data_IF_513135185967
#
_entry.id   IF_513135185967
#
_cell.length_a   1.000
_cell.length_b   1.000
_cell.length_c   1.000
_cell.angle_alpha   90.00
_cell.angle_beta   90.00
_cell.angle_gamma   90.00
#
_symmetry.space_group_name_H-M   'P 1'
#
loop_
_entity.id
_entity.type
_entity.pdbx_description
1 polymer ?
#
# COMPACT_ATOMS: atom_id res chain seq x y z
N UNK A 1 52.58 -15.06 40.13
CA UNK A 1 50.88 -15.08 39.79
C UNK A 1 51.06 -13.93 38.42
N UNK A 2 50.57 -15.34 37.09
CA UNK A 2 50.33 -14.63 35.95
C UNK A 2 48.85 -14.12 35.88
N UNK A 3 48.54 -12.85 35.54
CA UNK A 3 47.24 -12.52 35.03
C UNK A 3 47.08 -13.39 33.63
N UNK A 4 46.44 -13.71 33.56
CA UNK A 4 45.71 -13.96 32.08
C UNK A 4 45.02 -13.72 31.34
N UNK A 5 45.25 -12.80 30.52
CA UNK A 5 44.49 -11.57 29.78
C UNK A 5 43.36 -12.78 28.60
N UNK A 6 42.19 -12.61 28.89
CA UNK A 6 41.09 -13.32 27.71
C UNK A 6 40.64 -12.16 26.76
N UNK A 7 41.28 -12.06 25.33
CA UNK A 7 41.17 -11.24 24.19
C UNK A 7 39.59 -11.89 23.94
N UNK A 8 38.31 -11.55 24.38
CA UNK A 8 37.03 -11.79 23.40
C UNK A 8 37.25 -11.30 21.88
N UNK A 9 37.59 -12.10 21.31
CA UNK A 9 37.37 -11.91 19.72
C UNK A 9 35.32 -11.54 19.90
N UNK A 10 35.17 -10.20 19.04
CA UNK A 10 33.70 -10.21 18.79
C UNK A 10 33.68 -10.30 17.40
N UNK A 11 32.86 -11.38 16.89
CA UNK A 11 32.33 -11.82 15.49
C UNK A 11 31.40 -10.47 15.29
N UNK A 12 32.02 -9.64 14.51
CA UNK A 12 30.74 -8.80 14.14
C UNK A 12 30.62 -10.00 12.52
N UNK A 13 28.85 -10.27 12.89
CA UNK A 13 28.18 -10.78 11.56
C UNK A 13 28.31 -9.84 10.49
N UNK A 14 28.18 -10.45 9.05
CA UNK A 14 28.29 -9.19 8.32
C UNK A 14 26.94 -9.12 7.99
N UNK A 15 25.95 -7.70 8.07
CA UNK A 15 24.93 -7.76 8.29
C UNK A 15 24.38 -7.88 6.31
N UNK A 16 24.26 -9.10 6.11
CA UNK A 16 23.20 -9.07 4.51
C UNK A 16 22.80 -7.50 3.83
N UNK A 17 23.13 -6.92 3.51
CA UNK A 17 22.35 -6.08 2.74
C UNK A 17 21.44 -7.02 1.89
N UNK A 18 20.25 -6.70 2.28
CA UNK A 18 19.29 -7.65 1.42
C UNK A 18 19.62 -6.59 0.24
N UNK A 19 18.76 -7.50 -0.84
CA UNK A 19 19.24 -7.13 -2.40
C UNK A 19 18.16 -6.31 -2.57
N UNK A 20 17.77 -4.84 -2.78
CA UNK A 20 16.73 -4.21 -2.37
C UNK A 20 15.98 -4.74 -3.94
N UNK A 21 14.54 -4.94 -4.31
CA UNK A 21 13.96 -5.76 -5.15
C UNK A 21 14.14 -4.11 -5.91
N UNK A 22 14.31 -4.47 -7.60
CA UNK A 22 14.11 -3.39 -8.47
C UNK A 22 12.95 -2.90 -8.48
N UNK A 23 12.82 -1.52 -8.79
CA UNK A 23 11.82 -0.90 -9.08
C UNK A 23 10.77 -0.63 -10.52
N UNK A 24 10.19 -0.24 -10.59
CA UNK A 24 9.85 -0.08 -12.26
C UNK A 24 10.40 0.91 -12.70
N UNK A 25 10.72 2.14 -12.37
CA UNK A 25 11.87 2.66 -12.89
C UNK A 25 13.22 2.26 -13.59
N UNK A 26 13.81 1.01 -12.69
CA UNK A 26 14.98 0.47 -12.69
C UNK A 26 14.70 -0.36 -13.83
N UNK A 27 13.21 -0.78 -14.24
CA UNK A 27 13.22 -1.52 -14.99
C UNK A 27 13.15 -1.00 -16.74
N UNK A 28 13.47 0.33 -16.59
CA UNK A 28 13.14 1.26 -17.71
C UNK A 28 11.85 1.46 -18.00
N UNK A 29 11.12 1.61 -17.02
CA UNK A 29 9.34 2.20 -17.14
C UNK A 29 9.29 3.34 -16.95
N UNK A 30 9.25 4.04 -17.84
CA UNK A 30 8.93 5.62 -17.85
C UNK A 30 7.18 5.98 -17.17
N UNK A 31 7.80 7.31 -16.47
CA UNK A 31 6.48 7.43 -15.78
C UNK A 31 7.01 9.05 -15.64
N UNK A 32 5.95 9.92 -15.67
CA UNK A 32 5.71 11.32 -15.41
C UNK A 32 6.15 11.95 -14.64
N UNK A 33 6.62 13.11 -14.32
CA UNK A 33 7.35 14.32 -13.04
C UNK A 33 7.97 13.16 -12.31
N UNK A 34 8.93 14.42 -11.82
CA UNK A 34 9.95 13.84 -10.85
C UNK A 34 9.76 13.71 -9.32
N UNK A 35 10.57 12.42 -8.96
CA UNK A 35 10.19 11.28 -7.82
C UNK A 35 10.89 12.44 -6.70
N UNK A 36 10.73 12.10 -5.80
CA UNK A 36 11.43 12.90 -4.26
C UNK A 36 12.35 11.43 -4.05
N UNK A 37 13.60 12.09 -3.09
CA UNK A 37 14.50 11.46 -3.00
C UNK A 37 14.16 9.57 -2.68
N UNK A 38 13.40 9.44 -2.13
CA UNK A 38 13.11 7.67 -1.92
C UNK A 38 12.01 6.96 -3.19
N UNK A 39 11.32 8.04 -3.75
CA UNK A 39 10.12 8.11 -4.30
C UNK A 39 9.09 6.68 -3.57
N UNK A 40 8.95 7.56 -2.50
CA UNK A 40 7.47 7.02 -1.41
C UNK A 40 6.85 8.31 -0.56
N UNK A 41 5.86 7.51 -0.08
CA UNK A 41 5.32 8.22 0.80
C UNK A 41 5.60 8.83 1.68
N UNK A 42 6.97 8.54 1.95
CA UNK A 42 8.40 8.91 3.29
C UNK A 42 8.70 10.48 2.66
N UNK A 43 9.00 10.50 1.47
CA UNK A 43 9.32 12.01 0.79
C UNK A 43 8.84 13.22 0.91
N UNK A 44 7.21 12.75 1.56
CA UNK A 44 6.55 13.88 2.86
C UNK A 44 6.96 14.08 4.31
N UNK A 45 7.25 15.00 4.25
CA UNK A 45 8.52 15.18 5.44
C UNK A 45 7.79 14.90 7.22
N UNK A 46 7.72 14.08 7.67
CA UNK A 46 7.35 13.26 9.17
C UNK A 46 6.67 12.54 8.73
N UNK A 47 6.24 11.80 7.73
CA UNK A 47 5.89 10.79 7.54
C UNK A 47 6.97 9.54 7.39
N UNK A 48 6.45 8.48 8.28
CA UNK A 48 7.02 7.36 8.68
C UNK A 48 5.59 6.01 8.49
N UNK A 49 6.05 5.15 8.11
CA UNK A 49 5.73 3.72 7.50
C UNK A 49 6.51 2.56 8.06
N UNK A 50 5.85 1.63 8.80
CA UNK A 50 6.20 0.86 9.40
C UNK A 50 5.26 -0.96 8.86
N UNK A 51 5.72 -1.96 8.63
CA UNK A 51 4.93 -2.95 8.53
C UNK A 51 5.51 -4.70 8.82
N UNK A 52 4.49 -4.99 9.56
CA UNK A 52 4.51 -6.54 10.00
C UNK A 52 4.16 -7.38 8.62
N UNK A 53 4.64 -8.03 8.57
CA UNK A 53 4.58 -9.58 7.56
C UNK A 53 4.58 -10.83 8.05
N UNK A 54 3.34 -11.63 7.91
CA UNK A 54 3.28 -13.11 8.36
C UNK A 54 2.76 -13.90 7.29
N UNK A 55 3.68 -14.47 7.25
CA UNK A 55 4.09 -15.75 6.31
C UNK A 55 4.63 -17.32 6.62
N UNK A 56 3.76 -17.99 7.05
CA UNK A 56 3.60 -19.81 7.40
C UNK A 56 3.04 -20.72 7.05
N UNK A 57 3.20 -21.70 6.75
CA UNK A 57 2.53 -23.17 6.73
C UNK A 57 2.08 -22.83 4.72
N UNK A 58 1.94 -24.08 4.16
CA UNK A 58 1.45 -24.44 3.41
C UNK A 58 0.56 -25.28 3.11
N UNK A 59 0.10 -25.63 1.44
CA UNK A 59 -0.63 -26.38 1.25
C UNK A 59 -2.33 -26.58 1.34
N UNK A 60 -3.20 -26.88 1.96
CA UNK A 60 -4.28 -27.14 2.39
C UNK A 60 -5.17 -26.26 3.51
N UNK A 61 -5.85 -25.31 2.64
CA UNK A 61 -6.46 -24.65 4.39
C UNK A 61 -6.97 -24.97 5.12
N UNK A 62 -6.87 -24.64 6.56
CA UNK A 62 -6.96 -25.24 7.28
C UNK A 62 -7.45 -24.05 8.64
N UNK A 63 -8.74 -23.65 8.70
CA UNK A 63 -8.52 -22.28 9.72
C UNK A 63 -8.17 -22.48 10.94
N UNK A 64 -7.38 -21.49 11.26
CA UNK A 64 -6.45 -21.19 12.04
C UNK A 64 -5.65 -22.19 12.43
N UNK A 65 -5.17 -22.33 11.35
CA UNK A 65 -3.51 -23.16 11.09
C UNK A 65 -2.99 -22.74 10.20
N UNK A 66 -4.00 -22.18 9.25
CA UNK A 66 -3.17 -21.67 7.58
C UNK A 66 -2.80 -22.07 6.71
N UNK A 67 -2.39 -21.69 5.56
CA UNK A 67 -1.29 -21.39 5.36
C UNK A 67 -1.74 -20.04 5.75
N UNK A 68 -0.49 -19.19 5.80
CA UNK A 68 -1.14 -17.25 6.41
C UNK A 68 -0.07 -16.86 5.60
N UNK A 69 -0.75 -15.59 4.90
CA UNK A 69 -0.47 -14.46 3.70
C UNK A 69 -1.05 -13.42 4.22
N UNK A 70 -0.31 -12.95 5.14
CA UNK A 70 -1.43 -11.59 5.51
C UNK A 70 -0.15 -10.46 6.62
N UNK A 71 -0.96 -9.60 6.91
CA UNK A 71 -0.13 -8.68 7.89
C UNK A 71 -0.76 -7.31 8.10
N UNK A 72 0.09 -6.53 8.71
CA UNK A 72 -0.19 -4.55 8.44
C UNK A 72 1.01 -3.80 8.30
N UNK A 73 0.47 -2.92 7.60
CA UNK A 73 0.93 -1.54 7.28
C UNK A 73 0.65 -0.48 8.33
N UNK A 74 1.28 0.29 8.88
CA UNK A 74 1.37 1.43 9.41
C UNK A 74 1.65 2.47 8.53
N UNK A 75 0.97 3.65 8.78
CA UNK A 75 1.33 5.23 8.28
C UNK A 75 1.21 5.65 9.69
N UNK A 76 2.31 6.69 9.98
CA UNK A 76 2.43 8.09 10.90
C UNK A 76 2.10 9.47 9.72
N UNK A 77 1.39 9.99 10.06
CA UNK A 77 1.55 11.41 9.04
C UNK A 77 2.55 12.38 10.14
N UNK A 78 2.51 12.07 11.39
CA UNK A 78 3.71 13.19 11.82
C UNK A 78 4.98 12.19 12.65
N UNK A 79 4.85 10.49 12.40
CA UNK A 79 6.11 10.15 12.80
C UNK A 79 5.74 10.26 14.27
N UNK A 80 6.67 9.53 15.21
CA UNK A 80 6.16 9.30 16.47
C UNK A 80 6.85 10.13 17.47
N UNK A 81 7.03 11.41 16.69
CA UNK A 81 7.65 12.36 18.17
C UNK A 81 6.40 13.42 18.10
N UNK A 82 4.94 13.05 17.22
CA UNK A 82 4.33 13.72 17.11
C UNK A 82 2.86 13.47 16.75
N UNK A 83 2.03 13.70 17.75
CA UNK A 83 0.53 12.92 17.41
C UNK A 83 -0.24 13.75 17.48
N UNK A 84 0.32 14.93 16.61
CA UNK A 84 -0.44 16.32 15.90
C UNK A 84 -1.49 15.44 15.05
N UNK A 85 -2.86 16.18 15.32
CA UNK A 85 -3.80 16.18 14.13
C UNK A 85 -3.65 16.50 12.89
N UNK A 86 -4.00 16.01 11.37
CA UNK A 86 -3.34 16.68 10.32
C UNK A 86 -4.67 16.85 9.95
N UNK A 87 -4.71 18.32 8.83
CA UNK A 87 -5.98 17.99 8.39
C UNK A 87 -6.33 16.22 6.92
N UNK A 88 -7.29 16.20 6.86
CA UNK A 88 -7.34 14.63 5.99
C UNK A 88 -8.84 15.29 4.77
N UNK A 89 -8.79 14.05 4.10
CA UNK A 89 -10.23 14.10 3.60
C UNK A 89 -10.33 12.72 2.61
N UNK A 90 -11.00 11.97 2.71
CA UNK A 90 -11.38 10.39 1.85
C UNK A 90 -12.72 10.59 1.13
N UNK A 91 -11.95 9.60 0.13
CA UNK A 91 -13.27 9.30 -0.84
C UNK A 91 -12.97 7.95 -1.36
N UNK A 92 -14.50 7.08 -1.68
CA UNK A 92 -15.14 5.95 -1.61
C UNK A 92 -15.58 5.96 -3.40
N UNK A 93 -14.41 5.31 -4.43
CA UNK A 93 -14.85 5.38 -5.67
C UNK A 93 -15.49 3.80 -5.63
N UNK A 94 -15.89 3.23 -5.42
CA UNK A 94 -16.17 1.94 -5.36
C UNK A 94 -16.14 1.31 -3.69
N UNK A 95 -17.58 1.21 -2.85
CA UNK A 95 -18.11 1.09 -1.61
C UNK A 95 -17.98 -0.34 -1.20
N UNK A 96 -17.49 -1.95 -1.55
CA UNK A 96 -17.51 -2.44 -1.32
C UNK A 96 -16.27 -3.07 -0.30
N UNK A 97 -15.79 -2.31 0.35
CA UNK A 97 -14.82 -2.47 1.52
C UNK A 97 -15.09 -1.75 2.65
N UNK A 98 -13.93 -1.87 3.65
CA UNK A 98 -14.02 -0.85 4.83
C UNK A 98 -12.86 -0.16 5.32
N UNK A 99 -13.05 1.39 5.83
CA UNK A 99 -12.45 2.54 6.13
C UNK A 99 -12.77 2.96 7.87
N UNK A 100 -12.39 2.24 8.56
CA UNK A 100 -12.63 2.80 9.54
C UNK A 100 -12.55 4.53 9.98
N UNK A 101 -13.11 5.30 10.91
CA UNK A 101 -12.84 6.55 11.64
C UNK A 101 -13.30 7.53 10.03
N UNK A 102 -13.78 7.02 9.07
CA UNK A 102 -14.19 7.99 7.72
C UNK A 102 -14.97 8.94 8.02
N UNK A 103 -16.06 8.69 9.12
CA UNK A 103 -17.45 9.62 9.31
C UNK A 103 -16.94 10.73 9.76
N UNK A 104 -15.88 10.43 11.20
CA UNK A 104 -15.04 11.85 11.69
C UNK A 104 -14.17 12.28 10.87
N UNK A 105 -13.52 11.62 9.75
CA UNK A 105 -12.49 12.38 9.02
C UNK A 105 -13.72 13.57 8.61
N UNK A 106 -15.04 13.01 7.59
CA UNK A 106 -15.68 13.40 6.53
C UNK A 106 -16.64 14.43 7.26
N UNK A 107 -16.69 14.14 9.39
CA UNK A 107 -17.76 15.46 9.43
C UNK A 107 -16.43 17.08 9.96
N UNK A 108 -15.28 16.39 10.86
CA UNK A 108 -14.26 17.40 11.39
C UNK A 108 -13.03 17.60 10.30
N UNK A 109 -13.08 17.03 9.44
CA UNK A 109 -11.98 17.54 8.51
C UNK A 109 -10.29 16.67 8.84
N UNK A 110 -10.22 16.02 9.86
CA UNK A 110 -9.15 15.62 10.62
C UNK A 110 -9.11 14.40 10.92
N UNK A 111 -7.85 13.97 10.59
CA UNK A 111 -7.57 12.97 11.24
C UNK A 111 -6.66 12.57 12.37
N UNK A 112 -6.51 12.07 13.32
CA UNK A 112 -6.47 11.95 14.74
C UNK A 112 -5.57 10.75 14.77
N UNK A 113 -4.63 10.58 14.64
CA UNK A 113 -3.48 9.11 14.54
C UNK A 113 -2.89 8.88 13.28
N UNK A 114 -2.53 7.49 13.04
CA UNK A 114 -2.11 7.07 12.08
C UNK A 114 -2.76 6.32 11.28
N UNK A 115 -2.84 5.88 10.07
CA UNK A 115 -3.63 5.49 9.09
C UNK A 115 -3.25 4.29 8.97
N UNK A 116 -3.48 2.94 9.27
CA UNK A 116 -3.04 1.38 9.04
C UNK A 116 -4.17 0.69 8.03
N UNK A 117 -3.23 -0.64 7.06
CA UNK A 117 -4.39 -0.93 6.29
C UNK A 117 -3.26 -2.46 6.40
N UNK A 118 -4.91 -3.48 6.65
CA UNK A 118 -4.76 -5.19 6.86
C UNK A 118 -5.09 -6.02 5.72
N UNK A 119 -5.74 -7.04 6.32
CA UNK A 119 -6.81 -7.80 5.86
C UNK A 119 -8.34 -7.50 5.90
N UNK A 120 -9.67 -7.99 5.93
CA UNK A 120 -10.39 -7.25 5.40
C UNK A 120 -11.25 -7.90 6.96
N UNK A 121 -10.74 -9.40 7.40
CA UNK A 121 -11.14 -9.85 8.86
C UNK A 121 -10.40 -9.18 10.05
N UNK A 122 -9.44 -8.88 9.76
CA UNK A 122 -8.35 -8.23 10.72
C UNK A 122 -9.15 -6.51 11.02
N UNK A 123 -9.74 -5.83 10.24
CA UNK A 123 -9.84 -4.74 10.77
C UNK A 123 -10.41 -4.36 11.94
N UNK A 124 -11.44 -4.87 13.05
CA UNK A 124 -11.72 -4.85 13.72
C UNK A 124 -10.51 -5.60 15.07
N UNK A 125 -9.47 -5.99 14.93
CA UNK A 125 -8.29 -6.42 15.64
C UNK A 125 -7.12 -4.97 15.62
N UNK A 126 -6.61 -4.69 14.56
CA UNK A 126 -6.00 -3.90 13.88
C UNK A 126 -6.95 -2.65 14.54
N UNK A 127 -7.82 -1.82 14.34
CA UNK A 127 -8.50 -0.84 15.07
C UNK A 127 -8.60 -0.75 16.72
N UNK A 128 -8.56 -1.66 17.35
CA UNK A 128 -8.99 -1.84 18.81
C UNK A 128 -7.32 -1.73 19.54
N UNK A 129 -6.61 -2.58 18.55
CA UNK A 129 -5.08 -2.26 19.45
C UNK A 129 -4.33 -1.05 18.52
N UNK A 130 -4.51 -0.35 17.81
CA UNK A 130 -4.35 1.09 17.40
C UNK A 130 -4.67 1.53 18.43
N UNK A 131 -5.83 1.92 18.68
CA UNK A 131 -6.42 2.53 20.10
C UNK A 131 -5.33 2.42 21.45
N UNK A 132 -5.60 0.85 21.62
CA UNK A 132 -4.58 0.59 22.95
C UNK A 132 -3.39 1.07 22.89
N UNK A 133 -2.49 0.79 21.93
CA UNK A 133 -1.35 1.39 21.35
C UNK A 133 -1.30 2.78 21.67
N UNK A 134 -2.36 3.87 21.27
CA UNK A 134 -2.17 4.86 21.24
C UNK A 134 -2.13 5.42 22.82
N UNK A 135 -3.24 5.04 23.84
CA UNK A 135 -3.23 5.42 25.16
C UNK A 135 -2.33 4.78 25.70
N UNK A 136 -1.45 3.38 25.79
CA UNK A 136 -0.49 3.51 26.29
C UNK A 136 0.98 4.03 25.76
N UNK A 137 0.93 4.86 24.78
CA UNK A 137 1.97 6.29 24.44
C UNK A 137 1.58 7.31 25.20
N UNK A 138 0.75 7.29 25.57
CA UNK A 138 0.02 8.75 26.11
C UNK A 138 0.14 9.48 25.09
N UNK A 139 -0.66 9.39 23.37
CA UNK A 139 -1.17 10.05 22.41
C UNK A 139 -2.49 10.50 22.96
N UNK A 140 -3.29 9.76 23.38
CA UNK A 140 -4.74 9.83 23.72
C UNK A 140 -5.04 9.73 24.85
N UNK A 141 -6.14 9.51 25.34
CA UNK A 141 -6.56 9.51 26.98
C UNK A 141 -8.26 9.34 26.84
N UNK A 142 -9.16 10.23 26.12
CA UNK A 142 -10.47 10.07 25.83
C UNK A 142 -10.98 10.06 24.98
N UNK A 143 -10.79 9.99 23.51
CA UNK A 143 -11.10 10.01 22.37
C UNK A 143 -10.19 9.82 21.14
N UNK A 144 -10.15 8.77 20.09
CA UNK A 144 -9.68 8.05 19.15
C UNK A 144 -10.78 7.44 18.34
N UNK A 145 -10.70 7.64 16.65
CA UNK A 145 -11.58 7.27 16.02
C UNK A 145 -9.95 6.21 15.04
N UNK A 146 -9.13 5.71 15.07
CA UNK A 146 -8.42 4.71 14.45
C UNK A 146 -8.93 4.74 12.84
N UNK A 147 -8.39 5.29 12.03
CA UNK A 147 -8.66 4.96 10.42
C UNK A 147 -7.77 3.52 10.08
N UNK A 148 -8.64 2.44 9.39
CA UNK A 148 -7.64 0.68 9.29
C UNK A 148 -8.82 0.59 8.29
N UNK A 149 -7.85 0.69 6.92
CA UNK A 149 -8.33 0.91 5.50
C UNK A 149 -7.88 -1.30 5.33
N UNK A 150 -8.68 -1.60 4.46
CA UNK A 150 -8.61 -3.42 3.77
C UNK A 150 -8.67 -3.78 2.68
N UNK A 151 -8.18 -4.99 2.27
CA UNK A 151 -8.47 -5.65 1.10
C UNK A 151 -8.25 -7.17 1.36
N UNK A 152 -9.08 -8.00 0.58
CA UNK A 152 -9.46 -9.45 0.74
C UNK A 152 -8.09 -9.84 0.23
N UNK A 153 -7.41 -10.69 1.44
CA UNK A 153 -6.43 -11.80 0.89
C UNK A 153 -6.56 -13.29 1.07
N UNK A 154 -8.50 -13.35 1.27
CA UNK A 154 -8.38 -15.27 1.62
C UNK A 154 -8.14 -15.99 0.21
N UNK A 155 -8.14 -15.45 -0.81
CA UNK A 155 -7.83 -16.65 -1.70
C UNK A 155 -5.85 -17.27 -1.29
N UNK A 156 -5.19 -16.13 -1.18
CA UNK A 156 -3.87 -16.91 -0.43
C UNK A 156 -3.62 -17.07 1.19
N UNK A 157 -4.49 -16.28 1.62
CA UNK A 157 -4.45 -16.47 3.03
C UNK A 157 -5.53 -17.24 3.69
N UNK A 158 -5.14 -17.55 5.02
CA UNK A 158 -6.01 -18.51 5.78
C UNK A 158 -6.80 -17.01 6.98
N UNK A 159 -8.30 -16.39 6.16
CA UNK A 159 -8.48 -15.11 6.46
C UNK A 159 -9.06 -15.26 7.38
N UNK A 160 -10.13 -16.52 8.04
CA UNK A 160 -10.99 -16.55 8.62
C UNK A 160 -10.09 -17.56 10.09
N UNK A 161 -8.64 -17.84 10.41
CA UNK A 161 -7.87 -17.80 10.98
C UNK A 161 -7.79 -16.52 12.18
N UNK A 162 -7.67 -15.43 11.49
CA UNK A 162 -7.61 -14.27 12.23
C UNK A 162 -6.07 -14.36 12.84
N UNK A 163 -5.09 -14.44 12.06
CA UNK A 163 -3.91 -14.36 12.12
C UNK A 163 -2.86 -13.04 12.66
N UNK A 164 -3.13 -11.45 12.20
CA UNK A 164 -3.30 -10.75 13.05
C UNK A 164 -3.81 -10.31 14.17
N UNK A 165 -2.81 -10.02 15.05
CA UNK A 165 -2.48 -10.08 16.47
C UNK A 165 -2.15 -8.59 17.22
N UNK A 166 -2.51 -7.86 18.03
CA UNK A 166 -2.54 -6.55 18.68
C UNK A 166 -0.84 -6.57 18.70
N UNK A 167 -0.10 -7.53 19.20
CA UNK A 167 1.43 -7.56 18.72
C UNK A 167 2.27 -7.23 17.48
N UNK A 168 1.30 -7.59 16.70
CA UNK A 168 1.75 -7.38 15.51
C UNK A 168 1.49 -5.79 14.62
N UNK A 169 0.06 -5.23 15.81
CA UNK A 169 0.24 -3.83 15.38
C UNK A 169 0.92 -2.91 16.06
N UNK A 170 1.15 -3.37 17.47
CA UNK A 170 2.15 -2.90 18.24
C UNK A 170 3.37 -2.51 17.34
N UNK A 171 3.85 -3.73 16.59
CA UNK A 171 5.38 -4.18 15.75
C UNK A 171 5.20 -2.99 14.76
N UNK A 172 4.43 -2.83 14.06
CA UNK A 172 4.05 -2.33 12.91
C UNK A 172 4.54 -0.89 13.21
N UNK A 173 3.59 -0.20 14.37
CA UNK A 173 3.33 1.33 14.66
C UNK A 173 4.67 1.50 15.56
N UNK A 174 5.55 0.85 16.13
CA UNK A 174 6.79 0.32 16.62
C UNK A 174 7.87 0.94 15.89
N UNK A 175 7.52 0.18 15.10
CA UNK A 175 8.74 -0.15 13.94
C UNK A 175 8.60 0.70 12.74
N UNK A 176 7.73 1.61 12.82
CA UNK A 176 7.48 3.10 11.95
C UNK A 176 8.78 4.17 11.87
N UNK A 177 9.33 4.55 10.51
CA UNK A 177 10.04 4.95 9.98
C UNK A 177 10.29 5.89 8.97
N UNK A 178 11.29 7.14 8.45
CA UNK A 178 11.19 7.72 7.67
C UNK A 178 11.93 6.94 6.60
N UNK A 179 12.08 7.20 5.73
CA UNK A 179 13.47 6.92 4.52
C UNK A 179 12.14 5.75 3.23
N UNK A 180 13.24 5.06 2.99
CA UNK A 180 13.02 3.78 1.96
C UNK A 180 11.97 2.65 2.80
N UNK A 181 10.64 2.55 2.02
CA UNK A 181 9.60 1.69 2.03
C UNK A 181 9.85 0.53 1.78
N UNK A 182 8.95 -0.89 2.32
CA UNK A 182 9.70 -1.74 1.23
C UNK A 182 8.26 -1.80 0.53
N UNK A 183 8.12 -2.90 -0.68
CA UNK A 183 7.31 -3.04 -1.07
C UNK A 183 6.82 -4.58 -2.26
N UNK A 184 6.03 -4.97 -2.84
CA UNK A 184 5.44 -5.93 -2.73
C UNK A 184 5.13 -6.93 -1.48
N UNK A 185 5.42 -8.23 -1.37
CA UNK A 185 4.85 -8.99 -0.65
C UNK A 185 4.76 -8.50 0.75
N UNK A 186 4.70 -7.51 1.19
CA UNK A 186 5.00 -7.04 2.45
C UNK A 186 3.60 -6.14 3.22
N UNK A 187 3.85 -6.14 4.88
CA UNK A 187 2.64 -5.43 5.35
C UNK A 187 1.11 -6.36 5.24
N UNK A 188 0.23 -5.18 5.09
CA UNK A 188 -0.96 -5.85 4.76
C UNK A 188 -0.91 -6.12 3.49
N UNK A 189 -0.24 -5.68 2.28
CA UNK A 189 0.37 -6.40 0.79
C UNK A 189 0.42 -7.52 0.56
N UNK A 190 1.23 -8.32 1.82
CA UNK A 190 1.29 -9.98 1.83
C UNK A 190 0.53 -10.73 1.06
N UNK A 191 -0.39 -10.80 1.31
CA UNK A 191 -1.75 -11.53 0.86
C UNK A 191 -2.33 -11.16 -0.83
N UNK A 192 -1.89 -10.00 -1.42
CA UNK A 192 -2.97 -9.38 -2.45
C UNK A 192 -2.63 -9.97 -3.53
N UNK A 193 -3.22 -9.78 -4.53
CA UNK A 193 -3.26 -10.40 -6.15
C UNK A 193 -3.36 -8.68 -6.90
N UNK A 194 -2.95 -8.53 -7.95
CA UNK A 194 -2.69 -7.27 -8.67
C UNK A 194 -2.91 -7.52 -10.25
N UNK A 195 -3.75 -7.38 -10.79
CA UNK A 195 -4.01 -7.59 -12.42
C UNK A 195 -3.83 -8.88 -12.70
N UNK A 196 -3.99 -10.07 -11.45
CA UNK A 196 -3.91 -11.08 -11.95
C UNK A 196 -2.80 -11.75 -11.89
N UNK A 197 -1.42 -10.74 -11.45
CA UNK A 197 0.07 -11.02 -10.52
C UNK A 197 0.07 -11.13 -9.30
N UNK A 198 1.11 -11.85 -8.75
CA UNK A 198 1.50 -10.80 -7.45
C UNK A 198 1.47 -9.92 -7.35
N UNK A 199 0.47 -8.93 -6.44
CA UNK A 199 0.59 -7.64 -5.68
C UNK A 199 1.01 -7.60 -4.71
N UNK A 200 0.58 -6.30 -4.11
CA UNK A 200 0.65 -6.39 -2.23
C UNK A 200 1.28 -4.40 -2.03
N UNK A 201 1.69 -3.60 -1.67
CA UNK A 201 2.14 -2.87 -1.13
C UNK A 201 3.15 -1.73 -2.46
N UNK A 202 3.08 -0.69 -2.61
CA UNK A 202 3.60 -0.20 -2.96
C UNK A 202 3.37 1.18 -2.71
N UNK A 203 4.47 2.50 -3.46
CA UNK A 203 4.68 3.41 -2.60
C UNK A 203 5.22 4.70 -4.17
N UNK A 204 5.22 5.50 -4.43
CA UNK A 204 5.84 6.56 -4.95
C UNK A 204 5.43 7.75 -4.81
N UNK A 205 6.74 8.73 -5.07
CA UNK A 205 5.69 10.18 -5.02
C UNK A 205 6.64 11.27 -6.11
N UNK A 206 5.80 12.57 -5.76
CA UNK A 206 6.28 13.62 -6.83
C UNK A 206 6.54 14.95 -5.92
N UNK A 207 8.06 15.38 -6.72
CA UNK A 207 8.54 17.03 -6.41
C UNK A 207 7.98 17.38 -6.83
N UNK A 208 7.45 18.70 -6.74
CA UNK A 208 6.64 19.72 -7.62
C UNK A 208 7.72 20.66 -8.14
N UNK A 209 7.74 21.36 -8.99
CA UNK A 209 8.85 22.81 -9.47
C UNK A 209 8.49 23.42 -8.63
N UNK A 210 9.89 24.65 -8.16
CA UNK A 210 9.48 25.17 -7.89
C UNK A 210 8.43 27.18 -8.08
N UNK A 211 8.18 26.72 -9.30
CA UNK A 211 7.23 27.57 -9.59
C UNK A 211 5.64 27.27 -9.30
N UNK A 212 5.43 25.77 -9.08
CA UNK A 212 4.32 25.30 -8.78
C UNK A 212 4.29 25.00 -7.50
N UNK A 213 5.09 25.74 -6.45
CA UNK A 213 5.23 25.63 -4.73
C UNK A 213 5.98 24.62 -4.38
N UNK A 214 6.38 23.86 -5.20
CA UNK A 214 8.00 22.80 -4.50
C UNK A 214 7.15 22.03 -3.66
N UNK A 215 5.88 21.73 -3.72
CA UNK A 215 5.41 20.53 -2.84
C UNK A 215 5.87 19.47 -3.11
N UNK A 216 6.25 18.18 -2.30
CA UNK A 216 6.02 16.91 -2.36
C UNK A 216 4.09 16.37 -2.08
N UNK A 217 3.93 15.23 -3.24
CA UNK A 217 3.25 14.29 -3.07
C UNK A 217 3.72 12.99 -3.00
N UNK A 218 3.02 12.39 -1.97
CA UNK A 218 3.77 10.96 -1.60
C UNK A 218 2.48 10.00 -1.23
N UNK A 219 2.52 8.78 -1.93
CA UNK A 219 0.94 7.34 -1.82
C UNK A 219 2.25 6.32 -1.35
N UNK A 220 1.47 5.77 -1.12
CA UNK A 220 1.01 4.01 -0.46
C UNK A 220 -0.28 3.89 -1.26
N UNK A 221 0.26 2.47 -1.56
CA UNK A 221 -0.89 1.58 -1.87
C UNK A 221 -1.00 0.06 -1.58
N UNK A 222 -1.90 -0.35 -1.52
CA UNK A 222 -2.70 -1.79 -1.20
C UNK A 222 -3.28 -2.21 -2.35
N UNK A 223 -2.23 -2.95 -3.36
CA UNK A 223 -3.10 -3.42 -4.71
C UNK A 223 -3.42 -4.56 -4.72
N UNK A 224 -4.59 -4.55 -4.24
CA UNK A 224 -5.75 -6.04 -4.23
C UNK A 224 -6.89 -6.38 -5.93
N UNK A 225 -6.90 -5.45 -6.63
CA UNK A 225 -7.60 -5.19 -8.30
C UNK A 225 -6.74 -5.83 -9.10
N UNK A 226 -8.32 -5.54 -10.27
CA UNK A 226 -7.65 -5.72 -11.43
C UNK A 226 -7.83 -6.88 -12.27
N UNK A 227 -8.00 -7.16 -13.58
CA UNK A 227 -8.15 -8.06 -14.37
C UNK A 227 -6.85 -8.64 -15.51
N UNK A 228 -6.61 -9.23 -15.74
CA UNK A 228 -4.94 -9.65 -16.39
C UNK A 228 -5.56 -8.53 -18.18
N UNK A 229 -6.42 -9.03 -18.46
CA UNK A 229 -6.36 -8.42 -19.29
C UNK A 229 -6.67 -6.98 -19.88
N UNK A 230 -6.94 -6.21 -18.19
CA UNK A 230 -6.86 -5.03 -18.57
C UNK A 230 -5.88 -3.81 -18.44
N UNK A 231 -5.05 -4.83 -17.39
CA UNK A 231 -3.33 -4.10 -17.21
C UNK A 231 -3.40 -3.88 -18.12
N UNK A 232 -2.60 -2.50 -17.99
CA UNK A 232 -1.88 -1.15 -18.52
C UNK A 232 -0.62 -1.08 -17.79
N UNK A 233 0.30 -0.94 -18.28
CA UNK A 233 1.75 -0.09 -18.09
C UNK A 233 2.18 0.72 -18.66
N UNK A 234 2.29 1.88 -18.38
CA UNK A 234 2.81 3.33 -19.03
C UNK A 234 2.21 3.06 -20.33
N UNK A 235 0.72 3.07 -20.33
CA UNK A 235 -0.22 3.34 -21.40
C UNK A 235 -0.36 1.93 -22.82
N UNK A 236 0.48 0.57 -22.14
CA UNK A 236 0.81 -0.54 -22.98
C UNK A 236 -0.38 -1.20 -22.37
N UNK A 237 -0.74 -2.37 -23.46
CA UNK A 237 -1.34 -3.28 -22.90
C UNK A 237 -0.56 -4.42 -22.10
N UNK A 238 -0.23 -4.44 -20.97
CA UNK A 238 1.06 -5.58 -20.67
C UNK A 238 -0.09 -6.83 -20.24
N UNK A 239 -0.95 -6.47 -20.16
CA UNK A 239 -1.83 -7.97 -19.42
C UNK A 239 -2.08 -8.99 -20.75
N UNK A 240 -2.94 -8.53 -21.45
CA UNK A 240 -2.78 -8.85 -23.05
C UNK A 240 -1.81 -9.65 -23.46
N UNK A 241 -0.41 -8.86 -23.57
CA UNK A 241 0.92 -9.28 -23.67
C UNK A 241 0.73 -10.57 -23.12
N UNK A 242 1.05 -10.54 -22.27
CA UNK A 242 0.99 -11.63 -21.05
C UNK A 242 -0.34 -12.47 -20.35
N UNK A 243 -0.96 -12.99 -21.17
CA UNK A 243 -2.84 -13.61 -21.01
C UNK A 243 -2.25 -15.34 -20.13
N UNK A 244 -0.75 -15.65 -20.06
CA UNK A 244 -0.50 -16.60 -19.51
C UNK A 244 -0.02 -16.20 -18.03
N UNK A 245 0.14 -17.07 -17.54
CA UNK A 245 0.41 -16.90 -15.57
C UNK A 245 -0.33 -16.77 -14.83
N UNK A 246 -1.56 -17.15 -15.29
CA UNK A 246 -2.79 -17.07 -14.34
C UNK A 246 -2.43 -17.34 -12.95
N UNK A 247 -2.98 -17.04 -11.68
CA UNK A 247 -2.97 -17.71 -10.46
C UNK A 247 -4.07 -19.14 -11.22
N UNK A 248 -3.53 -19.85 -10.63
CA UNK A 248 -4.06 -21.14 -10.65
C UNK A 248 -3.56 -21.96 -9.73
N UNK A 249 -4.52 -22.83 -8.96
CA UNK A 249 -3.79 -24.05 -8.42
C UNK A 249 -3.53 -25.37 -8.71
N UNK A 250 -2.00 -25.73 -8.01
CA UNK A 250 -1.24 -26.93 -8.00
C UNK A 250 -2.03 -28.02 -7.22
N UNK A 251 -3.10 -28.40 -7.09
CA UNK A 251 -3.61 -29.90 -6.78
C UNK A 251 -4.33 -30.64 -7.84
N UNK A 252 -4.42 -31.94 -7.16
CA UNK A 252 -5.16 -33.16 -7.67
C UNK A 252 -6.27 -32.85 -7.37
N UNK A 253 -6.78 -32.49 -5.61
CA UNK A 253 -7.97 -32.44 -5.31
C UNK A 253 -9.27 -31.68 -6.06
N UNK A 254 -10.78 -32.01 -5.39
CA UNK A 254 -11.44 -30.74 -6.21
C UNK A 254 -10.90 -29.40 -5.36
N UNK A 255 -11.52 -28.45 -6.25
CA UNK A 255 -11.32 -27.23 -6.06
C UNK A 255 -12.30 -26.51 -5.25
N UNK A 256 -12.59 -25.81 -4.29
CA UNK A 256 -13.29 -25.46 -3.94
C UNK A 256 -14.34 -24.53 -4.49
N UNK A 257 -16.31 -24.87 -4.25
CA UNK A 257 -16.99 -24.00 -4.93
C UNK A 257 -16.94 -22.61 -5.18
N UNK A 258 -17.28 -22.39 -6.19
CA UNK A 258 -17.19 -20.37 -6.72
C UNK A 258 -15.57 -20.33 -6.80
N UNK A 259 -14.80 -20.95 -7.07
CA UNK A 259 -13.18 -20.21 -7.36
C UNK A 259 -12.97 -19.68 -8.44
N UNK A 260 -12.45 -18.32 -8.16
CA UNK A 260 -11.87 -17.94 -9.50
C UNK A 260 -11.39 -18.21 -10.22
N UNK A 261 -10.44 -19.01 -9.96
CA UNK A 261 -9.30 -19.44 -11.09
C UNK A 261 -8.91 -20.87 -11.26
N UNK A 262 -8.55 -21.67 -12.48
CA UNK A 262 -8.20 -23.09 -12.32
C UNK A 262 -7.19 -23.72 -12.35
N UNK A 263 -6.83 -24.77 -12.60
CA UNK A 263 -5.78 -25.98 -12.24
C UNK A 263 -4.62 -25.30 -12.91
N UNK A 264 -3.52 -25.52 -12.48
CA UNK A 264 -2.29 -24.93 -13.61
C UNK A 264 -2.22 -25.63 -14.38
N UNK A 265 -2.47 -27.13 -14.49
CA UNK A 265 -3.03 -27.88 -15.79
C UNK A 265 -3.73 -27.55 -16.66
N UNK A 266 -4.81 -26.70 -16.46
CA UNK A 266 -5.75 -25.79 -17.64
C UNK A 266 -6.34 -24.49 -16.99
N UNK A 267 -5.45 -23.12 -16.73
CA UNK A 267 -5.40 -22.15 -15.98
C UNK A 267 -6.48 -21.21 -16.99
N UNK A 268 -7.29 -20.92 -16.05
CA UNK A 268 -8.40 -19.42 -16.62
C UNK A 268 -8.23 -18.29 -15.82
N UNK A 269 -8.47 -16.98 -16.57
CA UNK A 269 -8.51 -16.09 -15.31
C UNK A 269 -10.05 -15.88 -14.84
N UNK A 270 -9.92 -14.94 -14.38
CA UNK A 270 -10.95 -14.75 -13.74
C UNK A 270 -11.79 -13.94 -14.55
N UNK A 271 -13.60 -14.35 -14.33
CA UNK A 271 -14.40 -13.83 -15.21
C UNK A 271 -15.25 -12.15 -14.89
N UNK A 272 -14.34 -11.95 -13.44
CA UNK A 272 -15.37 -10.85 -13.08
C UNK A 272 -14.02 -10.02 -12.40
N UNK A 273 -13.83 -8.82 -12.20
CA UNK A 273 -13.50 -8.32 -11.61
C UNK A 273 -13.72 -8.58 -9.57
N UNK A 274 -12.94 -8.55 -8.91
CA UNK A 274 -13.42 -8.78 -7.46
C UNK A 274 -12.36 -8.57 -6.53
N UNK A 275 -11.75 -7.22 -6.70
CA UNK A 275 -10.37 -6.75 -6.03
C UNK A 275 -11.15 -5.71 -5.43
N UNK A 276 -9.51 -5.08 -4.67
CA UNK A 276 -10.07 -3.71 -3.93
C UNK A 276 -8.82 -3.11 -4.14
N UNK A 277 -8.73 -2.07 -3.29
CA UNK A 277 -7.10 -1.16 -3.34
C UNK A 277 -7.66 0.11 -2.55
N UNK A 278 -6.50 -0.07 -1.43
CA UNK A 278 -6.31 1.29 -0.71
C UNK A 278 -5.63 2.09 -0.53
N UNK A 279 -5.83 3.95 -1.26
CA UNK A 279 -4.45 4.46 -1.36
C UNK A 279 -4.62 5.68 -0.51
N UNK A 280 -3.21 5.65 0.19
CA UNK A 280 -2.75 6.64 1.18
C UNK A 280 -2.00 8.22 0.35
N UNK A 281 -2.79 9.04 0.53
CA UNK A 281 -1.94 10.20 -0.09
C UNK A 281 -1.56 11.01 1.23
N UNK A 282 0.14 11.15 1.10
CA UNK A 282 0.30 12.13 2.04
C UNK A 282 0.81 13.68 1.00
N UNK A 283 0.95 14.99 1.49
CA UNK A 283 1.64 16.33 1.04
C UNK A 283 1.72 17.58 2.03
N UNK A 284 2.78 18.01 1.91
CA UNK A 284 3.36 19.30 2.77
C UNK A 284 3.05 20.34 2.12
N UNK A 285 1.81 20.28 0.89
CA UNK A 285 1.01 21.41 0.87
C UNK A 285 0.11 21.45 1.41
N UNK A 286 0.24 23.16 1.71
CA UNK A 286 -1.29 23.84 2.99
C UNK A 286 -2.63 23.71 2.48
N UNK A 287 -3.09 22.10 2.66
CA UNK A 287 -4.45 21.87 2.06
C UNK A 287 -5.71 21.85 3.22
N UNK A 288 -6.18 22.23 2.75
CA UNK A 288 -7.76 22.25 3.69
C UNK A 288 -8.43 21.05 3.39
N UNK A 289 -9.34 20.52 4.26
CA UNK A 289 -9.97 18.89 4.26
C UNK A 289 -11.07 18.83 2.88
N UNK A 290 -11.42 20.02 2.41
CA UNK A 290 -12.56 19.89 1.13
C UNK A 290 -11.47 19.69 0.16
N UNK A 291 -10.54 20.67 -0.05
CA UNK A 291 -8.81 19.97 -0.95
C UNK A 291 -8.52 18.36 -1.01
N UNK A 292 -8.51 18.64 -0.15
CA UNK A 292 -8.12 17.01 0.42
C UNK A 292 -8.74 16.02 -0.06
N UNK A 293 -10.26 16.01 0.29
CA UNK A 293 -10.98 15.45 -0.61
C UNK A 293 -10.81 15.08 -2.44
N UNK A 294 -10.51 16.72 -2.92
CA UNK A 294 -10.14 16.39 -4.26
C UNK A 294 -9.26 15.61 -4.40
N UNK A 295 -8.15 15.90 -3.78
CA UNK A 295 -6.92 15.00 -3.97
C UNK A 295 -7.07 13.32 -3.72
N UNK A 296 -8.07 13.17 -2.56
CA UNK A 296 -8.09 11.46 -3.05
C UNK A 296 -9.08 11.28 -3.99
N UNK A 297 -10.06 11.86 -4.19
CA UNK A 297 -10.83 11.83 -5.95
C UNK A 297 -9.85 11.40 -6.78
N UNK A 298 -8.49 12.24 -7.09
CA UNK A 298 -7.90 11.78 -8.07
C UNK A 298 -6.99 10.58 -8.20
N UNK A 299 -6.98 10.52 -7.27
CA UNK A 299 -6.46 8.40 -6.89
C UNK A 299 -6.62 7.80 -7.66
N UNK A 300 -8.10 7.85 -8.36
CA UNK A 300 -9.34 7.14 -9.20
C UNK A 300 -8.24 7.16 -10.83
N UNK A 301 -8.14 8.54 -11.02
CA UNK A 301 -7.02 8.64 -12.29
C UNK A 301 -5.68 7.67 -12.66
N UNK A 302 -4.92 7.66 -11.48
CA UNK A 302 -3.68 6.26 -11.33
C UNK A 302 -4.27 5.06 -11.58
N UNK A 303 -5.61 4.89 -10.72
CA UNK A 303 -6.26 3.35 -10.87
C UNK A 303 -6.07 3.55 -12.24
N UNK A 304 -7.38 4.44 -13.05
CA UNK A 304 -7.64 4.21 -14.33
C UNK A 304 -6.06 4.14 -15.64
N UNK A 305 -5.44 4.56 -15.18
CA UNK A 305 -3.98 4.38 -16.20
C UNK A 305 -3.65 3.09 -16.17
N UNK A 306 -3.93 2.06 -14.89
CA UNK A 306 -3.08 1.10 -14.62
C UNK A 306 -4.23 -0.41 -15.25
N UNK A 307 -5.60 0.10 -15.99
CA UNK A 307 -7.07 -0.17 -15.98
C UNK A 307 -8.02 -0.93 -15.37
N UNK A 308 -7.81 -0.16 -14.14
CA UNK A 308 -8.78 -0.11 -13.02
C UNK A 308 -10.09 0.62 -13.91
N UNK A 309 -10.98 -0.42 -13.62
CA UNK A 309 -12.34 0.23 -14.00
C UNK A 309 -13.48 0.52 -12.68
N UNK A 310 -12.92 0.15 -11.59
CA UNK A 310 -13.88 0.45 -10.21
C UNK A 310 -15.02 -0.74 -10.37
N UNK A 311 -14.91 -1.73 -10.48
CA UNK A 311 -15.68 -2.75 -11.11
C UNK A 311 -16.39 -3.35 -9.54
N UNK A 312 -17.89 -3.60 -10.09
CA UNK A 312 -19.30 -3.42 -9.02
C UNK A 312 -19.06 -4.55 -7.61
N UNK A 313 -17.88 -5.00 -7.42
CA UNK A 313 -17.73 -5.40 -6.25
C UNK A 313 -15.75 -5.60 -5.71
N UNK A 314 -15.50 -4.13 -6.17
CA UNK A 314 -14.30 -3.62 -5.43
C UNK A 314 -14.72 -2.45 -4.45
N UNK A 315 -13.28 -2.55 -3.21
CA UNK A 315 -13.75 -1.74 -2.22
C UNK A 315 -12.71 -0.78 -2.67
N UNK A 316 -12.59 -0.20 -3.16
CA UNK A 316 -11.52 1.15 -3.85
C UNK A 316 -11.92 2.41 -2.84
N UNK A 317 -10.67 2.45 -1.91
CA UNK A 317 -11.26 3.74 -1.06
C UNK A 317 -10.16 4.37 -0.49
N UNK A 318 -10.41 5.52 -0.90
CA UNK A 318 -8.72 6.51 -0.70
C UNK A 318 -8.56 7.28 0.55
N UNK A 319 -7.88 7.88 1.24
CA UNK A 319 -7.41 9.19 1.67
C UNK A 319 -6.24 9.99 1.71
N UNK A 320 -6.49 11.06 1.75
CA UNK A 320 -5.14 12.27 1.87
C UNK A 320 -5.12 12.80 2.78
N UNK A 321 -3.79 13.47 3.14
CA UNK A 321 -3.70 14.26 4.48
C UNK A 321 -2.65 15.03 4.27
N UNK A 322 -2.47 16.16 4.59
CA UNK A 322 -1.38 17.31 4.53
C UNK A 322 -0.74 17.25 5.94
N UNK A 323 0.85 17.68 5.64
CA UNK A 323 1.61 17.85 7.21
C UNK A 323 1.83 19.02 7.46
N UNK A 324 0.99 19.96 6.35
CA UNK A 324 1.11 21.40 6.78
C UNK A 324 0.57 21.55 7.97
N UNK A 325 0.75 23.20 8.70
CA UNK A 325 -0.14 23.98 9.24
C UNK A 325 -0.11 23.09 10.55
N UNK A 326 1.19 22.61 11.05
CA UNK A 326 1.75 21.56 12.29
C UNK A 326 1.54 22.60 13.15
N UNK A 327 1.21 23.86 13.67
CA UNK A 327 0.80 24.75 14.69
C UNK A 327 -0.98 24.43 14.63
N UNK A 328 -1.70 24.15 13.83
CA UNK A 328 -2.83 24.27 14.11
C UNK A 328 -3.18 23.26 16.02
N UNK A 329 -4.89 23.86 16.76
CA UNK A 329 -4.57 23.52 17.50
C UNK A 329 -5.85 23.33 17.77
N UNK A 330 -6.19 22.02 17.87
CA UNK A 330 -7.99 21.58 17.79
C UNK A 330 -9.17 22.29 18.88
N UNK A 331 -8.19 22.60 19.73
CA UNK A 331 -8.88 23.02 21.13
C UNK A 331 -8.92 24.68 20.94
N UNK A 332 -8.88 25.55 19.89
CA UNK A 332 -8.28 26.93 20.20
C UNK A 332 -8.59 27.37 18.74
N UNK A 333 -8.97 29.25 18.53
CA UNK A 333 -8.86 29.56 17.67
C UNK A 333 -7.60 29.81 17.16
N UNK A 334 -7.11 28.76 15.60
CA UNK A 334 -5.77 28.80 14.60
C UNK A 334 -6.21 29.63 13.62
N UNK A 335 -4.90 30.20 13.39
CA UNK A 335 -4.94 30.63 11.63
C UNK A 335 -4.38 29.67 10.74
N UNK A 336 -4.48 29.41 9.75
CA UNK A 336 -3.83 28.21 9.15
C UNK A 336 -3.89 28.49 7.47
N UNK A 337 -2.52 28.47 7.00
CA UNK A 337 -2.38 28.47 5.69
C UNK A 337 -3.26 27.81 4.64
N UNK A 338 -3.78 28.25 3.69
CA UNK A 338 -4.38 27.48 2.54
C UNK A 338 -3.79 27.89 1.44
N UNK A 339 -3.91 26.63 0.44
CA UNK A 339 -3.26 26.94 -1.22
C UNK A 339 -4.54 27.24 -1.87
N UNK A 340 -4.48 28.72 -2.83
CA UNK A 340 -5.60 28.89 -3.34
C UNK A 340 -5.65 27.62 -4.80
N UNK A 341 -7.63 27.46 -4.74
CA UNK A 341 -7.65 26.48 -5.61
C UNK A 341 -7.30 26.82 -7.04
N UNK A 342 -6.88 28.10 -7.29
CA UNK A 342 -6.08 28.06 -8.80
C UNK A 342 -4.75 27.12 -9.07
N UNK A 343 -4.12 27.47 -7.96
CA UNK A 343 -2.73 26.47 -8.01
C UNK A 343 -3.21 25.03 -7.49
N UNK A 344 -3.82 24.45 -7.50
CA UNK A 344 -3.83 23.02 -7.06
C UNK A 344 -3.96 22.05 -8.02
N UNK A 345 -3.95 22.60 -9.51
CA UNK A 345 -3.79 21.31 -10.66
C UNK A 345 -2.59 21.03 -10.42
N UNK A 346 -1.32 20.88 -10.18
CA UNK A 346 -0.32 20.71 -10.26
C UNK A 346 -0.04 19.05 -9.23
N UNK A 347 -1.06 19.61 -7.86
CA UNK A 347 -1.24 18.55 -7.08
C UNK A 347 -2.04 17.32 -7.43
N UNK A 348 -2.78 17.76 -8.22
CA UNK A 348 -3.93 16.66 -9.18
C UNK A 348 -3.06 15.66 -9.58
N UNK A 349 -2.17 16.50 -10.48
CA UNK A 349 -1.22 15.56 -11.68
C UNK A 349 -0.27 15.27 -10.72
N UNK A 350 0.47 15.13 -10.11
CA UNK A 350 1.36 14.64 -8.78
C UNK A 350 0.92 13.31 -8.00
N UNK A 351 -0.74 13.40 -7.64
CA UNK A 351 -1.57 12.66 -6.86
C UNK A 351 -1.35 11.37 -8.13
N UNK A 352 -1.71 11.34 -9.37
CA UNK A 352 -2.32 11.13 -10.42
C UNK A 352 -1.53 9.79 -10.66
N UNK A 353 0.00 10.24 -11.11
CA UNK A 353 1.43 9.93 -11.57
C UNK A 353 1.69 9.13 -10.22
N UNK A 354 1.81 9.48 -9.03
CA UNK A 354 2.17 9.20 -7.98
C UNK A 354 1.67 7.17 -7.74
N UNK A 355 0.29 7.37 -8.28
CA UNK A 355 -0.67 6.32 -8.05
C UNK A 355 -0.80 5.53 -9.01
N UNK A 356 -0.31 5.80 -10.32
CA UNK A 356 0.17 5.27 -11.40
C UNK A 356 1.32 4.30 -10.91
N UNK A 357 2.45 5.14 -10.60
CA UNK A 357 4.15 4.04 -10.42
C UNK A 357 3.78 3.55 -9.04
N UNK A 358 3.24 3.60 -8.06
CA UNK A 358 3.19 3.29 -6.47
C UNK A 358 2.47 1.87 -7.42
N UNK A 359 1.53 1.74 -7.96
CA UNK A 359 0.65 0.53 -8.39
C UNK A 359 1.49 -0.31 -8.91
N UNK A 360 2.69 -0.08 -10.25
CA UNK A 360 3.32 -0.76 -11.16
C UNK A 360 4.63 -1.43 -9.96
N UNK A 361 4.98 0.00 -9.04
CA UNK A 361 5.88 -0.60 -8.04
C UNK A 361 5.70 -2.06 -7.11
N UNK A 362 4.15 -1.85 -6.88
CA UNK A 362 3.52 -2.90 -5.81
C UNK A 362 3.92 -4.45 -6.88
N UNK A 363 3.52 -4.29 -7.98
CA UNK A 363 3.50 -5.51 -9.02
C UNK A 363 5.45 -5.62 -9.13
N UNK A 364 6.20 -5.19 -9.33
CA UNK A 364 7.36 -4.94 -9.93
C UNK A 364 8.24 -5.89 -8.66
N UNK A 365 7.76 -5.14 -7.56
CA UNK A 365 8.57 -5.78 -6.46
C UNK A 365 8.19 -6.87 -5.57
N UNK A 366 7.07 -7.55 -6.12
CA UNK A 366 6.27 -8.58 -5.41
C UNK A 366 7.28 -10.04 -6.31
N UNK A 367 7.20 -11.04 -5.33
CA UNK A 367 7.58 -11.99 -5.78
C UNK A 367 6.30 -13.09 -5.91
N UNK A 368 6.61 -14.10 -7.05
CA UNK A 368 5.70 -15.14 -6.57
C UNK A 368 5.42 -15.79 -5.43
N UNK A 369 4.25 -15.97 -5.57
CA UNK A 369 3.30 -16.75 -4.30
C UNK A 369 2.81 -17.86 -4.18
N UNK A 370 3.03 -18.88 -3.04
CA UNK A 370 2.08 -20.61 -2.98
C UNK A 370 1.29 -19.86 -1.86
N UNK A 371 -0.14 -19.86 -1.96
CA UNK A 371 -1.22 -19.68 -1.10
C UNK A 371 -1.95 -20.81 -0.34
N UNK A 372 -2.87 -20.81 0.16
CA UNK A 372 -4.15 -22.11 0.02
C UNK A 372 -4.59 -22.41 -0.68
N UNK A 373 -4.73 -23.46 -0.39
CA UNK A 373 -4.96 -24.55 -1.19
C UNK A 373 -4.30 -24.69 -2.45
N UNK A 374 -2.97 -24.18 -2.36
CA UNK A 374 -2.07 -24.61 -3.22
C UNK A 374 -2.05 -23.69 -4.48
N UNK A 375 -2.51 -22.32 -3.72
CA UNK A 375 -2.88 -21.33 -4.95
C UNK A 375 -1.36 -21.09 -5.49
N UNK A 376 -0.97 -20.62 -6.88
CA UNK A 376 0.23 -20.30 -6.96
C UNK A 376 -0.61 -19.12 -7.84
N UNK A 377 0.52 -17.88 -7.21
CA UNK A 377 0.45 -16.44 -8.60
C UNK A 377 1.70 -16.33 -8.49
N UNK A 378 1.76 -16.34 -9.71
CA UNK A 378 3.03 -15.63 -10.52
C UNK A 378 3.34 -14.06 -10.23
N UNK A 379 4.81 -13.38 -10.28
CA UNK A 379 5.02 -12.34 -10.16
C UNK A 379 4.99 -11.90 -11.64
N UNK A 380 4.72 -10.42 -11.66
CA UNK A 380 4.94 -9.85 -13.17
C UNK A 380 6.61 -10.00 -13.74
N UNK A 381 6.97 -10.98 -14.83
CA UNK A 381 7.94 -11.23 -15.16
C UNK A 381 8.54 -9.92 -15.97
N UNK A 382 10.01 -9.64 -15.63
CA UNK A 382 10.51 -8.59 -15.48
C UNK A 382 11.23 -8.22 -16.84
N UNK A 383 11.84 -9.58 -17.31
CA UNK A 383 11.71 -9.53 -18.82
C UNK A 383 10.86 -9.56 -20.05
N UNK A 384 9.85 -9.92 -19.43
CA UNK A 384 8.60 -9.81 -20.23
C UNK A 384 8.52 -8.17 -20.37
N UNK A 385 8.45 -8.06 -19.12
CA UNK A 385 7.90 -6.42 -18.92
C UNK A 385 8.60 -5.84 -20.31
N UNK A 386 10.39 -5.64 -20.02
CA UNK A 386 10.87 -5.26 -20.84
C UNK A 386 10.78 -4.69 -21.93
N UNK A 387 10.67 -6.81 -22.39
CA UNK A 387 10.30 -6.87 -24.25
C UNK A 387 9.03 -6.13 -24.60
N UNK A 388 8.15 -6.21 -23.83
CA UNK A 388 7.16 -6.06 -24.25
C UNK A 388 7.00 -3.77 -24.23
N UNK A 389 7.78 -3.22 -23.57
CA UNK A 389 8.05 -1.92 -23.10
C UNK A 389 8.88 -1.47 -24.70
N UNK A 390 9.73 -2.12 -24.62
CA UNK A 390 10.33 -2.23 -26.31
C UNK A 390 9.63 -2.57 -27.32
N UNK A 391 9.03 -3.12 -27.55
CA UNK A 391 7.91 -3.74 -28.16
C UNK A 391 7.00 -2.28 -29.05
N UNK A 392 6.74 -1.39 -28.28
CA UNK A 392 5.88 -0.98 -27.83
C UNK A 392 6.58 0.81 -27.88
N UNK A 393 7.73 0.80 -28.54
CA UNK A 393 8.63 1.96 -28.04
C UNK A 393 8.28 2.74 -26.21
N UNK A 394 8.29 1.96 -25.18
CA UNK A 394 7.59 2.59 -24.72
C UNK A 394 8.85 2.42 -23.01
N UNK A 395 9.90 1.70 -23.41
CA UNK A 395 11.18 1.67 -22.60
C UNK A 395 11.94 2.50 -22.20
N UNK A 396 12.10 3.62 -21.51
CA UNK A 396 13.01 4.61 -21.48
C UNK A 396 14.29 4.18 -21.47
N UNK A 397 14.85 5.01 -21.98
CA UNK A 397 16.21 4.67 -22.21
C UNK A 397 17.13 4.60 -20.97
N UNK A 398 18.24 4.64 -20.77
CA UNK A 398 19.39 4.25 -19.46
C UNK A 398 19.67 5.64 -18.85
#
# INVERSE_FOLDING_TARGET
MLRRLCCALALAAPCALAQSQPRARDLGVPFDGTPGQFNAITDVTGVEVGEVTLISGSGKRVVGKGPVRTGVTAIMPRGHLRGDTVFAGWFTLNGNGEMTGTTWVDESGMLEGPVLITNTFSVGTVRDATLEWSITKGRTYDYELPVVGETLDNSLNDVAGFHVTKENVFAALDGARGGYVAEGNVGGGTGMICGEFKGGTGTASRKLRAADGGYTVGVLVQCNYGMRRLLHIAGVPVGQEIPDLLPCYDTRDSLPSGERWGRCANPHGATRDQGSIIIVVATDAPLLPHQLKRIAKRASLGIARNGGIGANTSGDIFIAFSTANATFRPDSVSTVAMLSNDLISPLFEATAQSVEEAIVNALVAARTMDGADNLHVTALPHDRLRAILAKYNRLAKP
#
